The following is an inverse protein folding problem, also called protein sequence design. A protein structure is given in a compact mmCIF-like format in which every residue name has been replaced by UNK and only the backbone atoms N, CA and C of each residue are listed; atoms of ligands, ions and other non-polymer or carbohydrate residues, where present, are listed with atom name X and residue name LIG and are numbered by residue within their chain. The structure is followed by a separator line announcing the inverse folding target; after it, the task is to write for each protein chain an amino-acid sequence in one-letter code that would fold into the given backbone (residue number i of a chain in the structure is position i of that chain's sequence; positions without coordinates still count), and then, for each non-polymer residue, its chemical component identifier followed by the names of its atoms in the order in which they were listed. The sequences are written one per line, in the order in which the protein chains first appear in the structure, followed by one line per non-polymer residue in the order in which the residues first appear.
data_IF_312545132716
#
_entry.id   IF_312545132716
#
_cell.length_a   1.000
_cell.length_b   1.000
_cell.length_c   1.000
_cell.angle_alpha   90.00
_cell.angle_beta   90.00
_cell.angle_gamma   90.00
#
_symmetry.space_group_name_H-M   'P 1'
#
loop_
_entity.id
_entity.type
_entity.pdbx_description
1 polymer ?
#
# COMPACT_ATOMS: atom_id res chain seq x y z
N UNK A 1 -1.83 -5.19 11.75
CA UNK A 1 -2.05 -4.63 11.10
C UNK A 1 -1.93 -3.39 10.65
N UNK A 2 -3.39 -3.02 10.54
CA UNK A 2 -3.51 -0.97 10.02
C UNK A 2 -2.27 -0.64 10.94
N UNK A 3 -2.16 -0.59 12.53
CA UNK A 3 -1.74 0.43 13.23
C UNK A 3 0.06 0.71 12.32
N UNK A 4 0.46 -0.04 12.46
CA UNK A 4 1.74 -0.63 11.41
C UNK A 4 1.84 0.47 9.73
N UNK A 5 0.70 0.26 9.20
CA UNK A 5 0.03 0.66 7.65
C UNK A 5 0.05 1.90 7.83
N UNK A 6 -0.85 2.58 8.83
CA UNK A 6 -0.92 3.81 8.82
C UNK A 6 0.03 4.35 9.41
N UNK A 7 1.59 4.08 9.78
CA UNK A 7 2.84 4.94 10.03
C UNK A 7 3.55 4.79 8.98
N UNK A 8 3.15 3.57 8.18
CA UNK A 8 3.93 3.50 6.86
C UNK A 8 3.88 4.74 6.33
N UNK A 9 2.62 4.67 5.76
CA UNK A 9 1.98 5.99 5.27
C UNK A 9 2.13 7.30 5.36
N UNK A 10 2.19 7.32 6.73
CA UNK A 10 2.37 9.13 7.48
C UNK A 10 3.95 9.43 7.24
N UNK A 11 4.77 8.26 7.27
CA UNK A 11 6.25 8.20 7.02
C UNK A 11 6.50 8.24 5.49
N UNK A 12 5.89 7.82 4.67
CA UNK A 12 6.21 7.83 3.45
C UNK A 12 5.14 9.30 2.82
N UNK A 13 4.49 9.74 3.00
CA UNK A 13 4.14 10.64 2.72
C UNK A 13 4.75 12.28 3.69
N UNK A 14 5.10 12.31 4.60
CA UNK A 14 6.36 12.66 5.25
C UNK A 14 7.79 12.99 4.36
N UNK A 15 8.30 11.59 3.71
CA UNK A 15 9.33 11.72 3.13
C UNK A 15 9.14 12.01 1.60
N UNK A 16 8.71 11.61 0.88
CA UNK A 16 8.24 11.61 -0.43
C UNK A 16 7.15 12.81 -1.07
N UNK A 17 6.27 13.22 -0.21
CA UNK A 17 4.80 13.71 -1.08
C UNK A 17 5.96 15.34 -1.45
N UNK A 18 5.60 15.65 -2.89
CA UNK A 18 5.69 16.54 -3.22
C UNK A 18 4.78 18.00 -3.65
N UNK A 19 4.96 18.86 -3.75
CA UNK A 19 3.78 19.93 -3.23
C UNK A 19 2.72 19.43 -4.48
N UNK A 20 3.04 18.95 -5.24
CA UNK A 20 2.01 18.71 -6.75
C UNK A 20 1.17 17.37 -6.52
N UNK A 21 1.28 16.77 -5.11
CA UNK A 21 0.63 15.37 -5.76
C UNK A 21 -0.37 15.36 -4.10
N UNK A 22 -1.25 14.88 -4.02
CA UNK A 22 -2.20 14.68 -3.10
C UNK A 22 -1.64 13.18 -1.82
N UNK A 23 -1.81 13.52 -1.25
CA UNK A 23 -1.30 12.35 -0.37
C UNK A 23 -1.76 11.44 -0.03
N UNK A 24 -0.95 9.95 0.24
CA UNK A 24 -1.43 8.86 0.61
C UNK A 24 -2.37 8.47 1.62
N UNK A 25 -3.41 7.71 1.15
CA UNK A 25 -4.50 7.44 2.27
C UNK A 25 -4.45 6.24 2.44
N UNK A 26 -4.36 5.42 3.84
CA UNK A 26 -4.60 3.58 3.69
C UNK A 26 -6.19 3.96 4.64
N UNK A 27 -6.72 3.48 3.74
CA UNK A 27 -8.22 2.26 3.75
C UNK A 27 -8.15 0.85 4.50
N UNK A 28 -9.12 1.00 5.63
CA UNK A 28 -8.56 -0.13 6.40
C UNK A 28 -9.49 -1.04 6.61
N UNK A 29 -10.17 -1.88 6.02
CA UNK A 29 -11.53 -2.52 5.74
C UNK A 29 -11.19 -3.83 6.11
N UNK A 30 -10.43 -4.14 7.35
CA UNK A 30 -9.73 -5.69 7.46
C UNK A 30 -10.79 -6.34 8.06
N UNK A 31 -11.37 -5.36 8.91
CA UNK A 31 -12.75 -5.64 10.01
C UNK A 31 -13.81 -6.29 9.45
N UNK A 32 -14.33 -5.74 7.99
CA UNK A 32 -15.59 -5.83 7.65
C UNK A 32 -15.24 -7.39 6.27
N UNK A 33 -14.22 -6.97 5.27
CA UNK A 33 -14.38 -7.59 4.63
C UNK A 33 -12.96 -8.44 4.08
N UNK A 34 -12.09 -8.00 5.38
CA UNK A 34 -10.74 -8.96 5.19
C UNK A 34 -9.79 -8.11 4.48
N UNK A 35 -10.15 -6.77 3.59
CA UNK A 35 -8.90 -5.90 2.97
C UNK A 35 -8.40 -4.79 3.32
N UNK A 36 -7.46 -4.40 2.78
CA UNK A 36 -6.66 -2.78 3.39
C UNK A 36 -6.33 -2.52 2.28
N UNK A 37 -6.36 -0.96 1.89
CA UNK A 37 -5.11 -0.68 1.01
C UNK A 37 -4.66 0.96 0.65
N UNK A 38 -4.09 0.67 -0.11
CA UNK A 38 -3.40 2.39 -0.35
C UNK A 38 -3.84 3.21 -1.11
N UNK A 39 -4.25 4.49 -1.61
CA UNK A 39 -4.60 5.10 -2.27
C UNK A 39 -4.05 6.91 -2.30
N UNK A 40 -4.06 7.47 -3.59
CA UNK A 40 -3.92 8.87 -3.27
C UNK A 40 -5.46 9.23 -2.74
N UNK A 41 -5.25 10.38 -1.73
CA UNK A 41 -6.41 10.81 -0.91
C UNK A 41 -7.18 11.08 -2.28
N UNK A 42 -7.49 11.74 -3.38
CA UNK A 42 -7.73 12.65 -4.08
C UNK A 42 -8.19 11.37 -5.40
N UNK A 43 -8.24 10.47 -5.55
CA UNK A 43 -8.78 9.32 -6.31
C UNK A 43 -9.66 8.29 -5.65
N UNK A 44 -10.62 7.80 -6.07
CA UNK A 44 -11.69 7.16 -5.78
C UNK A 44 -10.81 5.56 -5.62
N UNK A 45 -11.55 4.64 -4.95
CA UNK A 45 -11.18 3.33 -4.17
C UNK A 45 -10.72 2.78 -5.03
N UNK A 46 -11.39 2.35 -6.35
CA UNK A 46 -10.86 1.74 -7.17
C UNK A 46 -9.53 2.00 -7.77
N UNK A 47 -9.17 2.94 -7.74
CA UNK A 47 -7.82 3.49 -8.37
C UNK A 47 -6.68 3.42 -6.87
N UNK A 48 -6.67 2.14 -6.20
CA UNK A 48 -5.72 2.10 -5.27
C UNK A 48 -4.59 1.87 -5.91
N UNK A 49 -3.07 1.88 -5.06
CA UNK A 49 -1.81 1.64 -5.46
C UNK A 49 -1.75 0.17 -5.00
N UNK A 50 -2.04 -0.09 -4.09
CA UNK A 50 -1.97 -1.41 -3.20
C UNK A 50 -3.27 -1.64 -2.74
N UNK A 51 -3.61 -3.07 -3.18
CA UNK A 51 -5.04 -3.71 -2.32
C UNK A 51 -3.70 -5.12 -1.55
N UNK A 52 -4.22 -5.12 -0.05
CA UNK A 52 -3.71 -6.48 0.76
C UNK A 52 -5.06 -7.22 1.05
N UNK A 53 -5.04 -8.15 0.83
CA UNK A 53 -6.75 -8.42 0.72
C UNK A 53 -6.09 -9.92 1.52
N UNK A 54 -7.38 -10.59 3.17
CA UNK A 54 -6.86 -12.05 3.52
C UNK A 54 -8.08 -12.43 3.74
N UNK A 55 -8.10 -13.68 3.16
CA UNK A 55 -9.46 -14.50 3.00
C UNK A 55 -9.39 -14.88 4.78
N UNK A 56 -10.69 -14.94 5.13
CA UNK A 56 -11.33 -15.51 6.21
C UNK A 56 -12.48 -14.74 6.70
N UNK A 57 -13.54 -15.54 7.22
CA UNK A 57 -14.15 -15.28 8.07
C UNK A 57 -14.54 -14.65 9.46
N UNK A 58 -13.34 -14.67 9.88
CA UNK A 58 -13.00 -13.87 11.58
C UNK A 58 -11.71 -13.65 11.61
N UNK A 59 -11.45 -12.96 12.52
CA UNK A 59 -10.22 -12.11 12.77
C UNK A 59 -9.17 -12.89 13.17
N UNK A 60 -10.10 -14.30 13.72
CA UNK A 60 -8.52 -15.54 14.04
C UNK A 60 -8.30 -16.22 12.61
N UNK A 61 -9.19 -16.44 11.90
CA UNK A 61 -8.81 -17.02 10.51
C UNK A 61 -7.93 -16.19 10.00
N UNK A 62 -8.46 -14.56 9.41
CA UNK A 62 -7.47 -13.73 8.98
C UNK A 62 -6.07 -13.20 9.66
N UNK A 63 -5.60 -13.80 10.76
CA UNK A 63 -4.66 -14.02 11.68
C UNK A 63 -3.57 -15.04 11.06
N UNK A 64 -4.16 -16.12 10.77
CA UNK A 64 -3.39 -17.18 10.41
C UNK A 64 -3.50 -17.70 8.77
N UNK A 65 -4.44 -17.01 7.80
CA UNK A 65 -4.44 -16.72 6.42
C UNK A 65 -3.26 -15.94 5.71
N UNK A 66 -3.07 -16.55 4.24
CA UNK A 66 -1.96 -15.47 4.47
C UNK A 66 -2.19 -14.09 3.31
N UNK A 67 -1.46 -13.18 3.19
CA UNK A 67 -1.70 -11.94 2.66
C UNK A 67 -1.70 -12.24 1.34
N UNK A 68 -2.74 -11.72 0.65
CA UNK A 68 -2.40 -11.53 -1.18
C UNK A 68 -2.50 -9.50 -1.05
N UNK A 69 -1.27 -9.37 -1.62
CA UNK A 69 -0.45 -8.27 -2.02
C UNK A 69 -0.55 -8.07 -3.75
N UNK A 70 -1.55 -6.76 -4.03
CA UNK A 70 -1.72 -6.51 -5.72
C UNK A 70 -1.03 -5.18 -5.66
N UNK A 71 -0.15 -4.81 -6.61
CA UNK A 71 0.46 -3.84 -6.68
C UNK A 71 0.45 -3.25 -7.70
N UNK A 72 -0.25 -2.52 -8.02
CA UNK A 72 -0.71 -1.33 -9.61
C UNK A 72 0.26 -0.67 -9.99
N UNK A 73 1.60 -0.73 -8.90
CA UNK A 73 2.68 0.19 -9.47
C UNK A 73 3.74 0.06 -10.66
N UNK A 74 3.76 -0.92 -10.71
CA UNK A 74 5.04 -1.42 -11.62
C UNK A 74 4.51 -3.25 -11.81
N UNK A 75 3.69 -3.83 -11.72
CA UNK A 75 3.72 -5.18 -12.22
C UNK A 75 1.87 -5.80 -12.06
N UNK A 76 0.97 -6.49 -12.29
CA UNK A 76 -0.15 -7.00 -12.54
C UNK A 76 -0.12 -8.44 -11.54
N UNK A 77 1.24 -8.78 -11.19
CA UNK A 77 1.42 -9.70 -10.29
C UNK A 77 1.15 -9.59 -9.16
N UNK A 78 0.22 -10.51 -8.53
CA UNK A 78 -0.30 -10.74 -6.91
C UNK A 78 1.17 -11.20 -6.32
N UNK A 79 1.06 -10.84 -5.18
CA UNK A 79 2.37 -11.31 -4.46
C UNK A 79 2.01 -11.87 -2.88
N UNK A 80 2.06 -13.23 -2.41
CA UNK A 80 1.50 -13.68 -1.82
C UNK A 80 2.53 -13.62 -0.18
N UNK A 81 2.32 -13.25 0.85
CA UNK A 81 2.96 -12.91 1.71
C UNK A 81 2.17 -13.46 3.23
N UNK A 82 3.07 -14.57 4.27
CA UNK A 82 2.85 -15.27 5.67
C UNK A 82 2.31 -13.77 6.23
N UNK A 83 1.26 -14.35 7.05
CA UNK A 83 1.16 -13.52 7.88
C UNK A 83 2.25 -13.41 9.03
N UNK A 84 2.87 -14.08 9.10
CA UNK A 84 4.66 -13.40 10.14
C UNK A 84 5.11 -12.52 9.89
N UNK A 85 5.10 -12.65 8.27
CA UNK A 85 6.05 -11.59 7.31
C UNK A 85 5.27 -10.54 7.13
N UNK A 86 4.72 -9.95 7.52
CA UNK A 86 4.48 -8.99 7.38
C UNK A 86 5.21 -7.59 7.18
N UNK A 87 5.88 -7.89 7.57
CA UNK A 87 7.45 -6.82 7.19
C UNK A 87 7.57 -6.83 6.41
N UNK A 88 7.98 -7.94 5.84
CA UNK A 88 8.70 -8.08 4.51
C UNK A 88 7.76 -7.39 3.51
N UNK A 89 6.44 -7.65 3.59
CA UNK A 89 5.44 -6.93 2.82
C UNK A 89 5.64 -5.40 2.90
N UNK A 90 5.81 -4.77 4.37
CA UNK A 90 5.59 -3.66 4.75
C UNK A 90 6.76 -2.68 3.96
N UNK A 91 8.31 -3.89 4.12
CA UNK A 91 9.08 -3.19 3.22
C UNK A 91 9.44 -3.21 2.06
N UNK A 92 8.65 -4.09 1.46
CA UNK A 92 8.28 -4.22 -0.44
C UNK A 92 7.44 -2.85 -0.70
N UNK A 93 6.42 -2.52 0.01
CA UNK A 93 5.62 -1.52 -0.35
C UNK A 93 6.38 -0.31 -0.11
N UNK A 94 7.33 0.17 0.78
CA UNK A 94 8.12 1.13 0.77
C UNK A 94 8.81 1.21 -0.20
N UNK A 95 9.74 0.52 -0.77
CA UNK A 95 10.31 0.41 -1.73
C UNK A 95 9.66 0.74 -2.95
N UNK A 96 9.13 0.00 -3.43
CA UNK A 96 7.31 0.31 -4.48
C UNK A 96 7.41 1.64 -4.33
N UNK A 97 7.06 2.36 -2.98
CA UNK A 97 6.18 3.62 -2.98
C UNK A 97 7.77 4.87 -3.11
N UNK A 98 8.79 4.49 -2.59
CA UNK A 98 10.18 4.77 -3.05
C UNK A 98 10.31 5.27 -4.68
N UNK A 99 10.42 4.26 -5.23
CA UNK A 99 10.54 3.92 -6.64
C UNK A 99 9.35 4.79 -7.56
N UNK A 100 7.84 4.75 -6.95
CA UNK A 100 7.22 5.59 -7.94
C UNK A 100 7.13 7.14 -7.98
N UNK A 101 7.69 7.49 -6.62
CA UNK A 101 7.97 8.95 -6.15
C UNK A 101 9.33 8.96 -6.87
N UNK A 102 10.75 8.09 -7.48
CA UNK A 102 11.65 8.92 -7.51
C UNK A 102 11.54 8.77 -9.04
N UNK A 103 10.82 7.83 -9.73
CA UNK A 103 10.52 8.51 -11.50
C UNK A 103 9.69 9.46 -11.25
N UNK A 104 8.57 9.48 -10.72
CA UNK A 104 7.64 10.90 -11.20
C UNK A 104 8.62 12.21 -10.73
N UNK A 105 9.54 12.10 -9.79
CA UNK A 105 10.51 13.41 -9.44
C UNK A 105 11.58 13.57 -10.97
N UNK A 106 11.82 12.03 -11.46
CA UNK A 106 13.01 12.60 -12.86
C UNK A 106 11.83 13.19 -13.62
N UNK A 107 10.50 12.54 -13.99
CA UNK A 107 9.93 12.91 -15.36
C UNK A 107 9.52 14.58 -15.56
N UNK A 108 9.24 14.73 -13.84
CA UNK A 108 9.07 16.34 -13.43
C UNK A 108 10.19 17.35 -14.39
N UNK A 109 11.68 16.24 -13.62
CA UNK A 109 12.98 17.42 -14.12
C UNK A 109 13.32 17.46 -15.60
N UNK A 110 13.28 16.72 -16.36
CA UNK A 110 12.96 15.98 -17.61
C UNK A 110 11.83 17.09 -18.11
N UNK A 111 10.69 17.36 -17.90
CA UNK A 111 10.00 18.04 -18.45
C UNK A 111 9.83 19.47 -18.23
N UNK A 112 11.31 20.13 -17.40
CA UNK A 112 11.74 21.68 -17.56
C UNK A 112 12.66 21.82 -17.45
#
# INVERSE_FOLDING_TARGET
YSRNMKSIVFQVNKRYLTKKRAPLAFIDNIAENGECFIKNQDTPDNDYLFLLYIKGENASERLMNDISLEDKTDSTETKIFNPKNVFEASDYMIDRLALLFERERQDLKKAS
#
